data_IF_410089272013
#
_entry.id   IF_410089272013
#
_cell.length_a   1.000
_cell.length_b   1.000
_cell.length_c   1.000
_cell.angle_alpha   90.00
_cell.angle_beta   90.00
_cell.angle_gamma   90.00
#
_symmetry.space_group_name_H-M   'P 1'
#
loop_
_entity.id
_entity.type
_entity.pdbx_description
1 polymer ?
#
# COMPACT_ATOMS: atom_id res chain seq x y z
N UNK A 1 7.20 -35.56 -55.20
CA UNK A 1 5.58 -36.38 -55.27
C UNK A 1 5.21 -36.98 -53.72
N UNK A 2 4.61 -36.23 -52.78
CA UNK A 2 3.34 -35.78 -52.83
C UNK A 2 3.41 -35.06 -50.90
N UNK A 3 3.05 -33.88 -51.14
CA UNK A 3 2.24 -33.34 -50.50
C UNK A 3 1.45 -33.51 -48.92
N UNK A 4 1.91 -32.56 -47.74
CA UNK A 4 1.18 -32.09 -46.78
C UNK A 4 -0.24 -32.48 -46.37
N UNK A 5 -0.58 -32.82 -45.09
CA UNK A 5 -2.04 -32.63 -44.78
C UNK A 5 -1.80 -31.91 -43.51
N UNK A 6 -1.97 -30.45 -43.12
CA UNK A 6 -2.23 -30.11 -41.87
C UNK A 6 -3.61 -29.97 -41.61
N UNK A 7 -4.20 -30.26 -40.14
CA UNK A 7 -5.53 -29.54 -39.80
C UNK A 7 -5.36 -28.72 -38.36
N UNK A 8 -6.34 -27.93 -39.03
CA UNK A 8 -7.07 -26.79 -38.53
C UNK A 8 -8.35 -27.20 -38.63
N UNK A 9 -9.17 -26.90 -36.81
CA UNK A 9 -10.59 -26.72 -37.01
C UNK A 9 -10.57 -25.38 -36.88
N UNK A 10 -12.11 -25.22 -37.62
CA UNK A 10 -12.08 -23.89 -37.93
C UNK A 10 -13.29 -23.59 -36.53
N UNK A 11 -13.47 -22.04 -36.50
CA UNK A 11 -14.70 -21.69 -35.49
C UNK A 11 -16.35 -22.17 -36.15
N UNK A 12 -17.02 -22.33 -35.48
CA UNK A 12 -18.53 -22.44 -35.60
C UNK A 12 -19.40 -20.99 -34.96
N UNK A 13 -19.64 -20.24 -35.76
CA UNK A 13 -20.62 -19.06 -35.42
C UNK A 13 -22.16 -19.74 -35.83
N UNK A 14 -22.94 -19.98 -35.21
CA UNK A 14 -24.47 -19.73 -35.44
C UNK A 14 -25.19 -19.21 -34.40
N UNK A 15 -25.98 -17.80 -35.01
CA UNK A 15 -26.82 -17.09 -35.10
C UNK A 15 -28.23 -17.46 -34.97
N UNK A 16 -28.98 -17.66 -34.04
CA UNK A 16 -30.98 -17.73 -34.60
C UNK A 16 -31.36 -18.20 -33.03
N UNK A 17 -32.62 -17.77 -32.80
CA UNK A 17 -33.84 -16.77 -33.49
C UNK A 17 -34.93 -16.74 -32.53
N UNK A 18 -34.98 -15.19 -31.97
CA UNK A 18 -36.18 -15.18 -31.10
C UNK A 18 -37.51 -15.61 -32.26
N UNK A 19 -38.28 -15.55 -31.12
CA UNK A 19 -40.04 -16.19 -31.27
C UNK A 19 -40.75 -15.51 -30.21
N UNK A 20 -41.84 -14.50 -30.55
CA UNK A 20 -43.19 -14.52 -29.91
C UNK A 20 -43.97 -15.34 -30.00
N UNK A 21 -45.10 -15.82 -29.35
CA UNK A 21 -46.08 -14.67 -28.43
C UNK A 21 -46.80 -15.25 -27.83
N UNK A 22 -48.00 -15.20 -27.09
CA UNK A 22 -49.26 -14.99 -26.68
C UNK A 22 -49.85 -14.80 -25.20
N UNK A 23 -50.67 -14.07 -25.18
CA UNK A 23 -51.76 -12.98 -24.48
C UNK A 23 -52.18 -13.61 -23.83
N UNK A 24 -53.04 -13.59 -22.41
CA UNK A 24 -54.00 -13.07 -22.01
C UNK A 24 -54.13 -12.34 -20.45
N UNK A 25 -54.68 -11.30 -20.59
CA UNK A 25 -56.12 -10.19 -19.76
C UNK A 25 -56.26 -10.75 -18.24
N UNK A 26 -55.85 -9.59 -17.73
CA UNK A 26 -56.51 -8.81 -16.83
C UNK A 26 -56.29 -7.60 -16.93
N UNK A 27 -57.87 -6.84 -17.04
CA UNK A 27 -57.47 -5.35 -15.94
C UNK A 27 -58.11 -5.22 -14.86
N UNK A 28 -57.78 -3.93 -14.13
CA UNK A 28 -58.19 -2.69 -13.13
C UNK A 28 -58.07 -3.08 -11.98
N UNK A 29 -57.30 -1.83 -11.43
CA UNK A 29 -57.69 -1.26 -9.99
C UNK A 29 -58.01 -1.18 -9.15
N UNK A 30 -57.03 -0.57 -8.37
CA UNK A 30 -57.33 0.10 -6.92
C UNK A 30 -56.28 1.29 -6.59
N UNK A 31 -57.09 2.47 -6.42
CA UNK A 31 -56.07 4.13 -6.22
C UNK A 31 -55.71 3.94 -4.73
N UNK A 32 -55.14 4.89 -4.29
CA UNK A 32 -55.35 6.12 -2.92
C UNK A 32 -54.17 4.96 -2.15
N UNK A 33 -52.77 5.79 -1.42
CA UNK A 33 -52.51 7.03 -1.30
C UNK A 33 -51.08 7.55 -0.76
N UNK A 34 -50.98 9.44 -1.49
CA UNK A 34 -50.55 9.62 -1.22
C UNK A 34 -48.87 9.67 -0.39
N UNK A 35 -47.73 10.07 -1.10
CA UNK A 35 -46.40 9.88 -1.19
C UNK A 35 -46.14 10.91 -0.15
N UNK A 36 -45.99 10.34 1.32
CA UNK A 36 -45.55 10.98 2.49
C UNK A 36 -43.95 10.48 2.37
N UNK A 37 -42.99 12.00 1.99
CA UNK A 37 -41.55 11.63 1.77
C UNK A 37 -40.97 11.11 3.24
N UNK A 38 -40.73 9.71 3.08
CA UNK A 38 -39.68 9.54 4.12
C UNK A 38 -38.30 9.92 3.45
N UNK A 39 -37.72 11.17 4.15
CA UNK A 39 -36.65 12.15 4.43
C UNK A 39 -36.43 10.63 4.82
N UNK A 40 -35.79 9.07 4.72
CA UNK A 40 -34.78 8.87 5.55
C UNK A 40 -33.61 9.67 5.46
N UNK A 41 -33.49 10.59 6.58
CA UNK A 41 -32.71 10.54 7.78
C UNK A 41 -31.45 9.58 7.48
N UNK A 42 -30.74 9.27 6.72
CA UNK A 42 -29.48 8.62 7.10
C UNK A 42 -28.80 8.85 8.73
N UNK A 43 -29.23 7.85 9.43
CA UNK A 43 -28.51 7.95 10.73
C UNK A 43 -27.10 7.61 10.14
N UNK A 44 -26.48 8.89 10.52
CA UNK A 44 -25.10 8.22 10.38
C UNK A 44 -24.63 6.98 11.23
N UNK A 45 -24.53 6.10 10.73
CA UNK A 45 -23.53 5.03 11.63
C UNK A 45 -22.66 5.37 12.56
N UNK A 46 -22.59 5.70 13.88
CA UNK A 46 -21.46 6.77 14.65
C UNK A 46 -20.76 5.14 14.34
N UNK A 47 -19.23 5.40 13.64
CA UNK A 47 -18.86 4.67 12.90
C UNK A 47 -17.85 4.26 14.71
N UNK A 48 -17.74 2.83 14.67
CA UNK A 48 -17.16 2.27 15.97
C UNK A 48 -15.34 2.59 15.93
N UNK A 49 -14.81 3.09 16.32
CA UNK A 49 -13.39 2.82 16.64
C UNK A 49 -12.90 1.84 17.59
N UNK A 50 -11.77 0.99 17.00
CA UNK A 50 -11.37 -0.43 18.03
C UNK A 50 -10.47 -0.11 18.23
N UNK A 51 -9.96 -0.62 19.69
CA UNK A 51 -8.08 -0.10 20.01
C UNK A 51 -7.29 -1.23 19.08
N UNK A 52 -6.78 -0.29 18.66
CA UNK A 52 -5.59 -0.33 17.93
C UNK A 52 -4.14 0.22 18.16
N UNK A 53 -3.84 -0.44 19.35
CA UNK A 53 -2.29 0.07 19.82
C UNK A 53 -0.64 -0.32 19.15
N UNK A 54 -1.09 0.58 18.43
CA UNK A 54 -0.09 0.58 17.16
C UNK A 54 0.97 1.91 17.14
N UNK A 55 2.54 1.56 16.79
CA UNK A 55 3.24 2.99 16.47
C UNK A 55 3.53 3.28 15.01
N UNK A 56 3.21 4.70 14.74
CA UNK A 56 3.17 4.75 13.22
C UNK A 56 4.06 5.51 13.29
N UNK A 57 4.60 6.48 11.72
CA UNK A 57 5.09 7.12 11.08
C UNK A 57 4.28 8.05 10.36
N UNK A 58 4.47 9.99 10.41
CA UNK A 58 4.09 10.80 10.07
C UNK A 58 5.38 11.65 8.90
N UNK A 59 5.30 11.18 8.01
CA UNK A 59 6.12 12.04 6.96
C UNK A 59 5.67 13.23 6.61
N UNK A 60 6.87 14.28 6.06
CA UNK A 60 6.87 15.49 5.98
C UNK A 60 5.78 15.98 4.81
N UNK A 61 4.90 17.02 5.17
CA UNK A 61 4.30 17.10 4.63
C UNK A 61 3.02 18.33 5.17
N UNK A 62 1.84 18.37 4.57
CA UNK A 62 0.43 18.61 5.00
C UNK A 62 -0.86 17.89 5.29
N UNK A 63 -0.90 17.39 6.29
CA UNK A 63 -1.73 15.66 6.57
C UNK A 63 -3.25 16.89 7.04
N UNK A 64 -4.41 16.62 6.17
CA UNK A 64 -5.67 16.66 6.88
C UNK A 64 -6.01 15.78 8.10
N UNK A 65 -6.72 16.24 9.21
CA UNK A 65 -7.24 15.79 10.20
C UNK A 65 -8.52 16.08 10.21
N UNK A 66 -9.64 15.35 10.89
CA UNK A 66 -10.72 15.13 10.89
C UNK A 66 -11.83 15.29 12.29
N UNK A 67 -13.25 15.67 12.62
CA UNK A 67 -13.67 15.15 13.66
C UNK A 67 -14.49 13.98 13.33
N UNK A 68 -15.13 13.56 14.75
CA UNK A 68 -15.36 12.19 15.11
C UNK A 68 -17.01 11.97 14.18
N UNK A 69 -17.00 13.01 13.42
CA UNK A 69 -18.09 12.22 12.10
C UNK A 69 -17.37 12.55 10.56
N UNK A 70 -16.21 12.69 10.64
CA UNK A 70 -15.17 12.94 10.09
C UNK A 70 -15.15 13.40 8.50
N UNK A 71 -15.46 14.99 9.29
CA UNK A 71 -15.66 15.62 8.67
C UNK A 71 -14.42 16.42 8.74
N UNK A 72 -13.64 17.00 7.25
CA UNK A 72 -12.34 17.82 7.63
C UNK A 72 -12.10 18.91 8.55
N UNK A 73 -11.45 19.13 9.06
CA UNK A 73 -11.46 20.07 10.69
C UNK A 73 -10.21 21.39 10.03
N UNK A 74 -9.28 20.46 9.40
CA UNK A 74 -7.76 21.40 9.26
C UNK A 74 -6.89 20.36 8.77
N UNK A 75 -6.06 21.08 9.03
CA UNK A 75 -4.32 20.50 8.54
C UNK A 75 -3.34 20.85 9.16
N UNK A 76 -2.39 19.49 9.47
CA UNK A 76 -1.23 19.53 10.28
C UNK A 76 -0.22 19.96 9.43
N UNK A 77 0.36 20.13 9.71
CA UNK A 77 1.95 20.94 8.74
C UNK A 77 3.17 20.10 9.77
N UNK A 78 3.85 19.06 9.27
CA UNK A 78 4.65 18.19 9.75
C UNK A 78 6.10 18.70 8.53
N UNK A 79 6.78 19.19 9.70
CA UNK A 79 7.84 19.87 9.32
C UNK A 79 9.19 19.01 9.38
N UNK A 80 8.84 17.68 10.13
CA UNK A 80 10.07 16.37 10.16
C UNK A 80 9.21 15.41 10.25
N UNK A 81 9.99 13.94 9.54
CA UNK A 81 9.35 12.64 9.93
C UNK A 81 9.40 11.98 11.38
N UNK A 82 7.84 11.74 11.91
CA UNK A 82 7.75 12.17 13.32
C UNK A 82 7.16 10.54 13.66
N UNK A 83 7.37 10.50 14.69
CA UNK A 83 6.72 9.14 15.17
C UNK A 83 5.69 9.43 15.89
N UNK A 84 4.25 8.04 15.93
CA UNK A 84 3.46 8.72 16.85
C UNK A 84 2.90 7.32 17.23
N UNK A 85 1.94 7.50 18.37
CA UNK A 85 1.02 5.87 18.52
C UNK A 85 0.04 6.12 18.23
N UNK A 86 -0.76 4.97 17.19
CA UNK A 86 -1.88 4.90 17.20
C UNK A 86 -2.91 4.68 18.00
N UNK A 87 -3.47 5.08 18.71
CA UNK A 87 -4.44 4.71 19.85
C UNK A 87 -5.76 3.58 19.19
N UNK A 88 -6.59 4.16 18.09
CA UNK A 88 -7.39 3.12 17.83
C UNK A 88 -7.56 3.61 15.84
N UNK A 89 -8.35 2.67 16.02
CA UNK A 89 -8.10 2.09 14.35
C UNK A 89 -10.42 2.28 13.97
N UNK A 90 -10.60 2.37 12.76
CA UNK A 90 -11.94 2.34 12.57
C UNK A 90 -12.25 1.26 12.21
N UNK A 91 -13.71 0.44 12.41
CA UNK A 91 -13.76 -0.57 12.10
C UNK A 91 -14.06 -0.27 11.16
N UNK A 92 -14.64 0.13 9.88
CA UNK A 92 -15.06 0.46 8.61
C UNK A 92 -14.12 0.95 7.99
N UNK A 93 -13.71 0.61 6.69
CA UNK A 93 -12.92 1.39 5.45
C UNK A 93 -13.92 3.07 4.74
N UNK A 94 -13.32 3.74 4.56
CA UNK A 94 -13.47 4.93 4.14
C UNK A 94 -13.06 5.37 2.84
N UNK A 95 -14.32 5.99 1.93
CA UNK A 95 -13.33 6.71 0.44
C UNK A 95 -13.99 8.06 1.27
N UNK A 96 -12.47 8.80 1.37
CA UNK A 96 -12.88 10.31 1.61
C UNK A 96 -12.89 11.08 0.82
N UNK A 97 -12.77 10.77 -1.39
CA UNK A 97 -13.24 11.29 -2.11
C UNK A 97 -13.91 11.11 -2.77
N UNK A 98 -14.94 10.04 -2.60
CA UNK A 98 -16.54 9.17 -2.75
C UNK A 98 -15.85 8.98 -4.24
N UNK A 99 -14.78 8.14 -4.19
CA UNK A 99 -14.16 7.31 -5.43
C UNK A 99 -14.56 6.25 -5.35
N UNK A 100 -15.04 5.32 -6.70
CA UNK A 100 -15.78 3.94 -6.62
C UNK A 100 -14.43 3.13 -6.30
N UNK A 101 -13.53 4.03 -6.66
CA UNK A 101 -12.04 3.04 -6.76
C UNK A 101 -12.16 2.52 -5.04
N UNK A 102 -11.62 1.15 -4.94
CA UNK A 102 -11.50 0.30 -3.99
C UNK A 102 -10.34 0.20 -3.38
N UNK A 103 -9.08 0.79 -4.00
CA UNK A 103 -8.01 0.91 -3.27
C UNK A 103 -7.36 2.48 -3.30
N UNK A 104 -8.64 3.27 -3.24
CA UNK A 104 -8.71 4.19 -2.28
C UNK A 104 -9.41 4.42 -0.80
N UNK A 105 -9.59 3.34 -0.39
CA UNK A 105 -10.33 2.70 0.80
C UNK A 105 -9.48 3.20 2.13
N UNK A 106 -9.89 3.73 2.96
CA UNK A 106 -9.01 3.12 4.05
C UNK A 106 -9.51 3.47 5.03
N UNK A 107 -8.72 3.13 6.67
CA UNK A 107 -9.34 3.62 7.98
C UNK A 107 -9.21 4.73 8.54
N UNK A 108 -10.11 5.21 9.25
CA UNK A 108 -9.74 6.72 10.09
C UNK A 108 -8.98 5.83 11.32
N UNK A 109 -7.61 6.98 11.78
CA UNK A 109 -7.10 6.53 12.89
C UNK A 109 -7.11 7.61 14.26
N UNK A 110 -6.92 7.33 14.85
CA UNK A 110 -7.07 7.87 16.00
C UNK A 110 -5.78 7.95 16.69
N UNK A 111 -4.98 8.92 16.45
CA UNK A 111 -3.26 9.06 16.87
C UNK A 111 -2.90 10.01 17.89
N UNK A 112 -1.70 9.69 18.78
CA UNK A 112 -1.11 10.85 19.67
C UNK A 112 0.14 11.64 19.11
N UNK A 113 0.04 13.12 18.72
CA UNK A 113 0.94 13.73 18.59
C UNK A 113 0.66 14.76 19.12
N UNK A 114 2.12 15.57 19.35
CA UNK A 114 2.45 16.97 19.82
C UNK A 114 1.24 16.77 21.36
N UNK A 115 1.03 15.88 21.92
CA UNK A 115 0.15 15.93 22.97
C UNK A 115 -1.20 16.20 22.99
N UNK A 116 -1.67 16.46 21.38
CA UNK A 116 -2.78 16.31 21.29
C UNK A 116 -3.60 15.20 21.13
N UNK A 117 -4.34 14.43 20.44
CA UNK A 117 -4.97 13.52 19.47
C UNK A 117 -5.76 14.27 18.41
N UNK A 118 -5.16 13.29 17.67
CA UNK A 118 -6.15 13.77 16.08
C UNK A 118 -6.72 12.75 15.48
N UNK A 119 -7.79 12.76 14.38
CA UNK A 119 -8.06 11.61 13.58
C UNK A 119 -8.13 11.55 12.40
N UNK A 120 -6.78 11.16 11.91
CA UNK A 120 -6.48 11.51 10.36
C UNK A 120 -6.89 9.95 9.26
N UNK A 121 -6.61 10.30 7.95
CA UNK A 121 -7.28 9.34 7.12
C UNK A 121 -6.08 8.43 6.58
N UNK A 122 -6.36 7.17 7.02
CA UNK A 122 -5.00 6.44 6.90
C UNK A 122 -3.88 6.06 5.76
N UNK A 123 -4.45 7.26 4.93
CA UNK A 123 -3.52 7.10 3.29
C UNK A 123 -2.35 7.91 3.94
N UNK A 124 -2.02 8.99 5.05
CA UNK A 124 -1.42 10.14 5.48
C UNK A 124 -0.44 9.05 7.07
N UNK A 125 -0.84 7.90 7.38
CA UNK A 125 -0.10 7.34 8.62
C UNK A 125 0.56 5.92 8.24
N UNK A 126 1.29 6.03 8.68
CA UNK A 126 2.20 4.49 8.22
C UNK A 126 2.49 3.74 9.35
N UNK A 127 2.10 2.52 9.49
CA UNK A 127 2.26 2.12 10.61
C UNK A 127 3.64 0.83 10.61
N UNK A 128 4.35 1.00 11.72
CA UNK A 128 5.85 0.58 11.53
C UNK A 128 5.73 -0.61 11.16
N UNK A 129 6.21 -1.66 10.78
CA UNK A 129 6.66 -2.94 10.73
C UNK A 129 8.11 -2.99 11.80
N UNK A 130 7.53 -3.36 12.76
CA UNK A 130 9.20 -3.69 13.83
C UNK A 130 9.38 -5.34 13.65
N UNK A 131 8.50 -6.00 13.05
CA UNK A 131 9.14 -7.98 12.90
C UNK A 131 10.44 -7.60 11.82
N UNK A 132 10.48 -6.78 10.61
CA UNK A 132 11.62 -6.66 9.86
C UNK A 132 12.39 -5.78 9.80
N UNK A 133 12.41 -5.21 11.42
CA UNK A 133 13.65 -4.36 11.75
C UNK A 133 15.03 -4.61 12.20
N UNK A 134 16.08 -4.15 11.02
CA UNK A 134 17.24 -4.29 11.20
C UNK A 134 18.18 -3.64 11.91
N UNK A 135 19.05 -3.76 13.22
CA UNK A 135 19.82 -2.57 13.42
C UNK A 135 21.31 -2.72 12.85
N UNK A 136 21.76 -2.34 12.91
CA UNK A 136 23.09 -2.13 12.02
C UNK A 136 24.03 -1.04 12.74
N UNK A 137 25.52 -0.83 12.80
CA UNK A 137 26.43 0.22 13.03
C UNK A 137 26.82 0.45 11.26
N UNK A 138 27.82 1.41 11.40
CA UNK A 138 28.52 1.85 10.45
C UNK A 138 30.05 1.86 10.97
N UNK A 139 31.07 2.35 9.83
CA UNK A 139 32.71 2.11 10.06
C UNK A 139 32.81 3.07 11.54
N UNK A 140 32.43 3.82 11.85
CA UNK A 140 32.49 5.34 12.99
C UNK A 140 31.17 4.88 13.99
N UNK A 141 31.27 3.78 14.30
CA UNK A 141 30.07 2.72 15.61
C UNK A 141 28.77 4.10 15.83
N UNK A 142 28.33 4.76 14.51
CA UNK A 142 26.96 5.47 14.53
C UNK A 142 25.94 4.23 14.54
N UNK A 143 25.35 4.27 15.48
CA UNK A 143 23.86 3.05 15.15
C UNK A 143 22.62 3.53 14.64
N UNK A 144 22.19 2.63 13.68
CA UNK A 144 20.87 2.76 12.72
C UNK A 144 20.15 1.51 13.00
N UNK A 145 18.66 1.80 12.34
CA UNK A 145 18.08 0.92 12.17
C UNK A 145 17.15 1.44 10.49
N UNK A 146 17.07 0.11 10.19
CA UNK A 146 16.27 0.40 8.84
C UNK A 146 15.11 -0.67 9.30
N UNK A 147 13.46 -0.45 8.99
CA UNK A 147 12.62 -1.16 8.69
C UNK A 147 11.83 -0.69 7.68
N UNK A 148 10.57 -1.20 7.06
CA UNK A 148 9.42 -0.71 6.50
C UNK A 148 8.79 -0.32 7.22
N UNK A 149 7.74 0.31 6.34
CA UNK A 149 6.24 1.76 7.01
C UNK A 149 5.42 1.02 5.73
N UNK A 150 4.02 1.30 6.27
CA UNK A 150 2.96 1.26 5.13
C UNK A 150 1.85 1.91 5.53
N UNK A 151 1.55 2.33 4.53
CA UNK A 151 0.06 3.19 5.24
C UNK A 151 -1.38 2.36 5.01
N UNK A 152 -2.15 2.56 5.54
CA UNK A 152 -3.85 1.99 5.60
C UNK A 152 -4.27 1.90 4.39
N UNK A 153 -3.94 2.34 3.48
CA UNK A 153 -4.43 2.24 1.83
C UNK A 153 -3.89 1.33 1.43
N UNK A 154 -2.73 0.65 0.96
CA UNK A 154 -2.00 -0.19 0.48
C UNK A 154 -2.12 -1.38 0.92
N UNK A 155 -2.56 -2.25 -0.21
CA UNK A 155 -2.85 -3.62 -0.06
C UNK A 155 -4.53 -3.73 0.81
N UNK A 156 -5.20 -2.92 0.59
CA UNK A 156 -6.81 -3.15 1.04
C UNK A 156 -7.40 -3.97 -0.35
N UNK A 157 -7.85 -5.11 0.75
CA UNK A 157 -8.64 -5.96 0.01
C UNK A 157 -10.13 -6.13 0.00
N UNK A 158 -10.79 -5.80 -0.88
CA UNK A 158 -12.38 -6.11 -0.99
C UNK A 158 -12.84 -7.55 -0.23
N UNK A 159 -14.32 -7.74 -0.50
CA UNK A 159 -14.92 -8.90 0.51
C UNK A 159 -14.12 -10.38 -0.09
N UNK A 160 -13.45 -9.85 -1.42
CA UNK A 160 -12.95 -11.58 -1.92
C UNK A 160 -11.59 -11.66 -1.84
N UNK A 161 -10.76 -10.81 -1.17
CA UNK A 161 -9.53 -10.86 -1.03
C UNK A 161 -8.42 -10.55 -1.94
N UNK A 162 -8.74 -10.09 -3.04
CA UNK A 162 -7.99 -9.57 -4.45
C UNK A 162 -8.00 -8.24 -4.87
N UNK A 163 -7.68 -7.16 -5.06
CA UNK A 163 -7.86 -5.98 -5.58
C UNK A 163 -7.38 -5.66 -6.41
N UNK A 164 -6.20 -6.00 -6.77
CA UNK A 164 -4.81 -5.59 -7.39
C UNK A 164 -4.87 -4.82 -7.03
N UNK A 165 -4.94 -3.98 -5.69
CA UNK A 165 -4.32 -2.66 -5.09
C UNK A 165 -3.05 -2.91 -5.06
N UNK A 166 -1.61 -1.51 -5.59
CA UNK A 166 -0.81 -1.37 -5.09
C UNK A 166 -0.50 -2.07 -4.01
N UNK A 167 0.29 -2.34 -3.23
CA UNK A 167 1.30 -3.43 -1.93
C UNK A 167 2.72 -3.03 -1.97
N UNK A 168 2.84 -2.19 -1.47
CA UNK A 168 4.50 -1.83 -1.10
C UNK A 168 4.54 -1.29 -0.06
N UNK A 169 6.01 -1.70 0.63
CA UNK A 169 6.25 -0.61 2.31
C UNK A 169 7.70 0.60 1.84
N UNK A 170 7.58 1.57 2.33
CA UNK A 170 8.48 2.36 2.29
C UNK A 170 9.92 2.20 3.12
N UNK A 171 10.46 2.39 2.87
CA UNK A 171 11.80 2.21 3.88
C UNK A 171 12.13 3.55 4.50
N UNK A 172 11.89 3.07 6.19
CA UNK A 172 12.21 4.63 6.90
C UNK A 172 14.05 3.97 7.45
N UNK A 173 15.10 4.67 7.47
CA UNK A 173 15.92 4.79 8.61
C UNK A 173 16.15 5.66 9.53
N UNK A 174 16.83 4.97 10.72
CA UNK A 174 16.34 5.99 11.99
C UNK A 174 17.89 6.02 12.90
N UNK A 175 18.31 7.12 12.81
CA UNK A 175 19.73 7.04 13.19
C UNK A 175 19.27 7.35 14.84
N UNK A 176 19.91 6.28 15.49
CA UNK A 176 19.41 5.68 17.07
C UNK A 176 19.90 6.93 17.90
N UNK A 177 21.06 7.34 17.93
CA UNK A 177 21.70 8.56 18.48
C UNK A 177 21.05 10.10 18.57
N UNK A 178 20.47 10.11 17.69
CA UNK A 178 19.85 11.71 17.53
C UNK A 178 18.10 10.99 16.97
N UNK A 179 17.50 10.01 17.26
CA UNK A 179 16.21 9.77 17.38
C UNK A 179 15.50 10.51 15.77
N UNK A 180 16.30 10.32 15.06
CA UNK A 180 16.21 11.13 13.75
C UNK A 180 15.68 10.57 12.79
N UNK A 181 14.73 10.36 11.94
CA UNK A 181 14.20 9.37 10.95
C UNK A 181 14.73 9.91 9.59
N UNK A 182 14.37 9.09 8.56
CA UNK A 182 15.13 9.65 6.95
C UNK A 182 14.38 8.82 6.04
N UNK A 183 14.20 9.52 5.00
CA UNK A 183 13.63 8.69 3.69
C UNK A 183 14.63 7.94 2.84
N UNK A 184 14.77 7.22 2.10
CA UNK A 184 15.25 6.67 1.32
C UNK A 184 15.07 6.97 -0.24
N UNK A 185 15.47 7.80 -1.23
CA UNK A 185 14.79 7.97 -2.43
C UNK A 185 14.49 6.82 -3.10
N UNK A 186 14.02 6.95 -4.32
CA UNK A 186 13.56 5.66 -5.08
C UNK A 186 14.72 5.76 -5.98
N UNK A 187 15.07 4.44 -6.73
CA UNK A 187 16.16 4.07 -7.52
C UNK A 187 15.63 5.23 -8.35
N UNK A 188 17.01 5.78 -9.14
CA UNK A 188 17.01 6.75 -10.67
C UNK A 188 17.19 5.51 -11.57
N UNK A 189 17.37 4.71 -11.55
CA UNK A 189 18.00 3.67 -12.60
C UNK A 189 16.98 2.54 -13.47
N UNK A 190 15.57 2.93 -12.48
CA UNK A 190 14.63 1.72 -12.69
C UNK A 190 13.87 2.77 -14.71
N UNK A 191 13.57 1.79 -15.07
CA UNK A 191 12.86 2.36 -16.21
C UNK A 191 11.58 3.30 -16.43
N UNK A 192 10.79 2.48 -15.16
CA UNK A 192 9.28 3.15 -14.70
C UNK A 192 9.16 4.31 -14.31
N UNK A 193 8.86 5.29 -14.99
CA UNK A 193 8.27 6.40 -14.72
C UNK A 193 7.34 6.34 -13.47
N UNK A 194 7.43 5.68 -12.03
CA UNK A 194 7.08 4.95 -10.93
C UNK A 194 6.86 6.99 -10.20
N UNK A 195 5.74 7.16 -9.89
CA UNK A 195 5.11 8.22 -9.03
C UNK A 195 5.86 8.50 -7.53
N UNK A 196 6.53 7.16 -6.82
CA UNK A 196 6.92 6.99 -6.01
C UNK A 196 8.40 7.39 -5.53
N UNK A 197 8.34 8.68 -4.59
CA UNK A 197 9.29 9.23 -4.68
C UNK A 197 10.45 8.22 -3.51
N UNK A 198 10.03 7.48 -2.92
CA UNK A 198 11.05 7.02 -2.13
C UNK A 198 11.07 5.41 -2.00
N UNK A 199 12.10 4.95 -2.18
CA UNK A 199 12.84 3.22 -1.99
C UNK A 199 11.57 2.71 -1.05
N UNK A 200 11.23 1.65 -1.93
CA UNK A 200 10.14 0.68 -1.24
C UNK A 200 10.26 -1.03 -1.34
N UNK A 201 9.67 -1.85 -1.02
CA UNK A 201 9.60 -3.15 -0.96
C UNK A 201 8.23 -3.69 -1.37
N UNK A 202 7.95 -3.84 -2.23
CA UNK A 202 7.23 -4.75 -3.03
C UNK A 202 6.40 -5.74 -2.59
N UNK A 203 4.95 -5.78 -2.66
CA UNK A 203 4.53 -7.21 -1.90
C UNK A 203 3.16 -7.48 -2.46
N UNK A 204 3.18 -7.43 -3.69
CA UNK A 204 1.98 -7.28 -4.62
C UNK A 204 1.65 -9.33 -4.96
N UNK A 205 0.94 -9.51 -5.66
CA UNK A 205 0.24 -10.71 -6.26
C UNK A 205 1.35 -11.13 -7.15
N UNK A 206 2.21 -10.46 -7.45
CA UNK A 206 3.28 -10.77 -8.39
C UNK A 206 4.69 -11.31 -8.04
N UNK A 207 4.45 -9.84 -6.99
CA UNK A 207 6.07 -9.78 -6.40
C UNK A 207 6.46 -9.62 -5.14
N UNK A 208 7.21 -10.12 -4.52
CA UNK A 208 7.52 -10.14 -3.15
C UNK A 208 8.91 -9.93 -2.52
N UNK A 209 9.08 -8.46 -2.07
CA UNK A 209 10.57 -8.26 -1.78
C UNK A 209 10.61 -8.04 -0.60
N UNK A 210 12.08 -8.06 0.20
CA UNK A 210 12.69 -8.61 1.57
C UNK A 210 14.07 -7.51 1.50
N UNK A 211 14.46 -7.43 2.67
CA UNK A 211 15.64 -7.13 3.26
C UNK A 211 16.09 -8.26 3.30
N UNK A 212 17.27 -8.72 3.16
CA UNK A 212 18.08 -9.91 3.38
C UNK A 212 19.23 -9.32 4.68
N UNK A 213 20.16 -8.38 3.51
CA UNK A 213 21.32 -7.93 3.86
C UNK A 213 21.84 -6.45 4.54
N UNK A 214 22.07 -5.73 4.96
CA UNK A 214 22.64 -4.37 5.79
C UNK A 214 23.82 -4.21 5.81
N UNK A 215 24.43 -3.44 4.79
CA UNK A 215 25.87 -2.88 4.93
C UNK A 215 26.23 -1.38 4.91
N UNK A 216 27.07 -0.85 5.48
CA UNK A 216 27.92 0.52 5.26
C UNK A 216 29.18 0.39 4.98
N UNK A 217 29.56 0.74 3.68
CA UNK A 217 30.74 0.78 2.98
C UNK A 217 31.26 2.25 2.55
N UNK A 218 32.13 3.16 3.29
CA UNK A 218 32.78 4.37 2.67
C UNK A 218 31.22 5.05 2.47
N UNK A 219 30.46 4.92 3.67
CA UNK A 219 29.51 6.26 3.70
C UNK A 219 28.27 5.88 2.52
N UNK A 220 28.59 4.53 2.10
CA UNK A 220 27.42 4.26 1.41
C UNK A 220 26.14 2.89 2.14
N UNK A 221 24.99 3.03 1.96
CA UNK A 221 24.47 1.89 2.63
C UNK A 221 24.20 1.10 1.58
N UNK A 222 24.08 0.09 1.84
CA UNK A 222 24.12 -0.94 0.89
C UNK A 222 22.86 -2.19 1.35
N UNK A 223 21.73 -2.07 0.74
CA UNK A 223 20.82 -3.07 1.32
C UNK A 223 20.43 -4.56 0.25
N UNK A 224 20.86 -5.71 0.65
CA UNK A 224 20.85 -6.62 0.26
C UNK A 224 18.79 -7.18 0.09
N UNK A 225 18.81 -7.05 -0.96
CA UNK A 225 17.12 -6.73 -1.34
C UNK A 225 17.18 -8.49 -2.12
N UNK A 226 16.12 -9.60 -1.97
CA UNK A 226 15.43 -10.29 -2.33
C UNK A 226 14.39 -10.43 -2.66
N UNK A 227 14.36 -11.16 -4.03
CA UNK A 227 12.76 -10.83 -4.30
C UNK A 227 11.64 -12.07 -4.90
N UNK A 228 11.02 -12.66 -4.47
CA UNK A 228 10.65 -14.07 -4.94
C UNK A 228 8.98 -13.60 -6.46
N UNK A 229 9.04 -13.87 -7.15
CA UNK A 229 8.16 -13.75 -7.98
C UNK A 229 7.54 -15.32 -8.47
N UNK A 230 6.23 -15.19 -9.31
CA UNK A 230 5.11 -16.29 -9.58
C UNK A 230 5.91 -17.16 -10.55
N UNK A 231 7.04 -16.74 -10.91
CA UNK A 231 7.67 -17.87 -12.22
C UNK A 231 9.36 -17.59 -11.56
N UNK A 232 9.79 -17.22 -10.48
CA UNK A 232 11.32 -17.58 -9.90
C UNK A 232 11.95 -16.72 -8.83
N UNK A 233 12.90 -16.62 -8.90
CA UNK A 233 13.49 -15.84 -7.81
C UNK A 233 14.52 -14.43 -8.53
N UNK A 234 15.16 -13.59 -7.56
CA UNK A 234 15.99 -12.85 -8.16
C UNK A 234 16.71 -12.55 -6.23
N UNK A 235 17.66 -11.56 -6.80
CA UNK A 235 18.34 -10.34 -5.67
C UNK A 235 18.85 -9.20 -6.54
N UNK A 236 18.67 -8.21 -5.73
CA UNK A 236 19.48 -7.14 -6.00
C UNK A 236 20.33 -6.11 -4.58
N UNK A 237 21.27 -4.74 -4.87
CA UNK A 237 21.72 -4.51 -4.18
C UNK A 237 20.71 -2.73 -4.35
N UNK A 238 20.15 -2.17 -2.84
CA UNK A 238 19.82 -1.03 -3.36
C UNK A 238 20.83 0.10 -2.34
N UNK A 239 21.41 0.77 -3.29
CA UNK A 239 23.06 1.62 -2.82
C UNK A 239 22.28 3.13 -2.88
N UNK A 240 22.53 3.52 -1.73
CA UNK A 240 22.39 5.11 -1.29
C UNK A 240 23.35 5.70 -0.52
N UNK A 241 23.56 6.88 -0.58
CA UNK A 241 24.79 7.27 0.03
C UNK A 241 24.19 8.06 1.35
N UNK A 242 25.47 8.38 2.38
CA UNK A 242 24.96 9.23 3.75
C UNK A 242 25.36 10.35 3.57
N UNK A 243 26.05 10.84 2.23
CA UNK A 243 26.81 11.89 1.82
C UNK A 243 25.77 13.40 1.34
N UNK A 244 24.82 12.58 0.54
CA UNK A 244 24.10 13.35 0.17
C UNK A 244 22.38 12.83 0.63
N UNK A 245 22.23 12.75 1.97
CA UNK A 245 21.34 12.57 2.82
C UNK A 245 20.33 11.46 1.93
N UNK A 246 21.06 10.43 1.42
CA UNK A 246 20.21 9.20 0.59
C UNK A 246 19.36 9.76 -0.32
N UNK A 247 19.53 10.86 -1.01
CA UNK A 247 18.79 11.34 -1.95
C UNK A 247 19.29 10.76 -3.17
N UNK A 248 20.48 10.08 -3.47
CA UNK A 248 20.48 9.13 -4.79
C UNK A 248 20.70 8.04 -4.16
N UNK A 249 20.02 6.92 -4.92
CA UNK A 249 19.71 5.92 -5.18
C UNK A 249 19.84 4.73 -6.19
N UNK A 250 20.50 3.88 -6.22
CA UNK A 250 20.44 2.99 -7.43
C UNK A 250 20.59 1.91 -7.29
N UNK A 251 20.15 1.13 -8.48
CA UNK A 251 19.81 -0.28 -8.29
C UNK A 251 20.95 -1.38 -8.50
N UNK A 252 21.94 -1.74 -8.45
CA UNK A 252 22.95 -2.96 -8.88
C UNK A 252 23.03 -4.24 -8.48
N UNK A 253 23.74 -4.97 -9.11
CA UNK A 253 24.17 -6.44 -9.05
C UNK A 253 22.68 -7.35 -9.08
N UNK A 254 21.84 -6.37 -9.87
CA UNK A 254 20.86 -7.74 -10.47
C UNK A 254 20.96 -9.08 -10.53
N UNK A 255 20.35 -10.02 -9.29
CA UNK A 255 20.22 -11.19 -9.92
C UNK A 255 19.04 -12.11 -10.16
N UNK A 256 19.06 -13.65 -11.35
CA UNK A 256 17.79 -14.01 -11.20
C UNK A 256 18.17 -15.09 -11.20
N UNK A 257 17.44 -15.85 -10.79
CA UNK A 257 17.54 -17.59 -10.22
C UNK A 257 16.17 -18.43 -10.34
N UNK A 258 15.81 -19.63 -11.05
CA UNK A 258 14.81 -20.38 -10.95
C UNK A 258 14.34 -21.28 -9.62
N UNK A 259 16.19 -21.07 -8.85
CA UNK A 259 15.88 -22.34 -7.65
C UNK A 259 15.17 -21.53 -6.02
N UNK A 260 14.87 -22.06 -5.79
CA UNK A 260 14.27 -21.37 -4.49
C UNK A 260 15.53 -22.01 -3.28
N UNK A 261 16.03 -22.94 -3.59
CA UNK A 261 17.48 -23.17 -2.35
C UNK A 261 18.31 -21.78 -2.50
N UNK A 262 18.67 -21.15 -3.82
CA UNK A 262 19.47 -20.47 -3.70
C UNK A 262 18.81 -18.81 -3.18
N UNK A 263 17.46 -18.71 -3.27
CA UNK A 263 16.58 -17.61 -2.65
C UNK A 263 17.19 -17.87 -0.87
N UNK A 264 16.47 -18.93 -0.40
CA UNK A 264 16.57 -19.65 1.07
C UNK A 264 18.04 -18.97 1.50
N UNK A 265 19.42 -19.63 0.58
CA UNK A 265 20.67 -19.51 1.15
C UNK A 265 20.90 -17.53 1.18
N UNK A 266 20.19 -16.82 0.69
CA UNK A 266 20.61 -15.33 0.70
C UNK A 266 20.48 -15.06 2.20
N UNK A 267 21.03 -14.44 3.09
CA UNK A 267 21.12 -14.37 4.63
C UNK A 267 21.81 -13.11 4.84
#
# INVERSE_FOLDING_TARGET
>A
MKKTLLLLPALFIMSCGSKTESNSDKISQIKTDTSNNLQEKKEVAKTNFEKYSKEGILLIGSIKFFDENFKEIGKLEIDEISKVQISEKSITLFNIDKSKDYCLKSNFLKIGYKQKEYILFGQDVYEINKAEKIDFQNEKNKAFSIFPITNFEMGASDDNGLTGCDDFSYLILLDKKNEKYSTITAPKNQENNSTIKFANLVHDDGSFEKIYNVKVINDSLILGIKVSYQEGYGSYNLKSSFKDNLENSIIANQNRFDEETKYKELK
#
